data_IF_392835148043
#
_entry.id   IF_392835148043
#
_cell.length_a   1.000
_cell.length_b   1.000
_cell.length_c   1.000
_cell.angle_alpha   90.00
_cell.angle_beta   90.00
_cell.angle_gamma   90.00
#
_symmetry.space_group_name_H-M   'P 1'
#
loop_
_entity.id
_entity.type
_entity.pdbx_description
1 polymer ?
#
# COMPACT_ATOMS: atom_id res chain seq x y z
N UNK A 1 10.36 -17.93 -0.55
CA UNK A 1 9.30 -17.12 -0.07
C UNK A 1 8.52 -16.84 1.62
N UNK A 2 7.99 -16.06 1.55
CA UNK A 2 6.96 -16.50 3.04
C UNK A 2 5.35 -16.56 2.56
N UNK A 3 5.27 -17.46 3.06
CA UNK A 3 3.82 -17.40 2.43
C UNK A 3 2.41 -16.44 3.12
N UNK A 4 2.02 -15.79 2.37
CA UNK A 4 0.77 -14.98 2.75
C UNK A 4 -0.62 -15.09 2.38
N UNK A 5 -1.57 -14.54 2.95
CA UNK A 5 -2.79 -14.72 3.15
C UNK A 5 -2.96 -13.25 2.56
N UNK A 6 -4.55 -13.40 1.41
CA UNK A 6 -5.27 -11.94 1.12
C UNK A 6 -6.52 -12.09 2.08
N UNK A 7 -6.88 -10.33 2.01
CA UNK A 7 -7.97 -10.16 2.29
C UNK A 7 -8.54 -8.94 1.40
N UNK A 8 -9.01 -8.98 0.38
CA UNK A 8 -9.10 -7.98 -0.91
C UNK A 8 -10.55 -8.15 -1.19
N UNK A 9 -10.85 -7.20 -2.28
CA UNK A 9 -12.04 -7.06 -3.04
C UNK A 9 -12.46 -8.01 -3.48
N UNK A 10 -11.76 -8.90 -4.55
CA UNK A 10 -11.89 -10.06 -4.93
C UNK A 10 -12.29 -11.24 -4.78
N UNK A 11 -11.28 -11.36 -3.64
CA UNK A 11 -11.20 -12.84 -3.02
C UNK A 11 -10.58 -12.49 -1.25
N UNK A 12 -10.69 -13.66 -0.85
CA UNK A 12 -10.03 -13.85 0.54
C UNK A 12 -9.17 -15.28 0.41
N UNK A 13 -8.07 -14.84 0.11
CA UNK A 13 -7.29 -16.32 0.74
C UNK A 13 -6.95 -16.56 2.20
N UNK A 14 -7.31 -17.58 2.87
CA UNK A 14 -7.31 -17.50 4.27
C UNK A 14 -6.03 -18.75 4.39
N UNK A 15 -5.47 -18.80 3.40
CA UNK A 15 -4.30 -20.17 3.58
C UNK A 15 -4.36 -21.41 3.20
N UNK A 16 -5.70 -21.66 3.02
CA UNK A 16 -6.06 -23.06 3.03
C UNK A 16 -7.36 -22.81 1.74
N UNK A 17 -7.89 -21.95 1.57
CA UNK A 17 -8.68 -21.83 0.65
C UNK A 17 -9.09 -20.69 -0.22
N UNK A 18 -9.55 -20.45 -1.47
CA UNK A 18 -9.89 -18.98 -1.83
C UNK A 18 -11.23 -19.00 -2.63
N UNK A 19 -11.86 -18.05 -1.61
CA UNK A 19 -12.92 -17.89 -1.70
C UNK A 19 -13.78 -16.72 -2.49
N UNK A 20 -14.92 -16.08 -2.93
CA UNK A 20 -14.83 -14.58 -3.08
C UNK A 20 -15.26 -13.83 -2.26
N UNK A 21 -14.41 -12.92 -2.20
CA UNK A 21 -15.00 -11.83 -1.33
C UNK A 21 -16.51 -11.07 -1.51
N UNK A 22 -16.64 -10.49 -0.20
CA UNK A 22 -18.33 -9.92 -0.22
C UNK A 22 -18.23 -8.83 0.40
N UNK A 23 -17.21 -8.46 0.67
CA UNK A 23 -16.70 -6.79 1.25
C UNK A 23 -15.35 -7.03 0.76
N UNK A 24 -14.75 -5.47 0.19
CA UNK A 24 -13.42 -5.70 0.64
C UNK A 24 -12.35 -5.14 1.73
N UNK A 25 -13.21 -4.92 3.09
CA UNK A 25 -13.15 -5.33 3.88
C UNK A 25 -14.11 -5.64 5.22
N UNK A 26 -13.99 -6.86 5.58
CA UNK A 26 -15.04 -7.35 5.95
C UNK A 26 -15.37 -7.38 7.59
N UNK A 27 -16.27 -7.32 8.20
CA UNK A 27 -16.38 -7.07 9.34
C UNK A 27 -15.72 -7.54 10.55
N UNK A 28 -15.28 -6.67 11.58
CA UNK A 28 -14.17 -7.17 12.71
C UNK A 28 -13.87 -8.38 13.08
N UNK A 29 -15.15 -9.48 13.22
CA UNK A 29 -15.21 -10.65 14.01
C UNK A 29 -14.44 -11.75 12.52
N UNK A 30 -15.30 -11.42 11.31
CA UNK A 30 -14.77 -11.91 10.16
C UNK A 30 -13.28 -11.72 9.83
N UNK A 31 -12.45 -10.72 9.68
CA UNK A 31 -11.22 -10.60 10.17
C UNK A 31 -10.59 -11.75 10.70
N UNK A 32 -11.12 -11.07 12.13
CA UNK A 32 -10.25 -11.87 13.23
C UNK A 32 -9.80 -13.04 12.85
N UNK A 33 -11.21 -13.96 12.35
CA UNK A 33 -11.56 -15.02 12.30
C UNK A 33 -10.57 -15.63 10.95
N UNK A 34 -10.62 -14.91 9.63
CA UNK A 34 -9.95 -15.13 8.49
C UNK A 34 -7.90 -14.94 8.97
N UNK A 35 -7.58 -14.34 9.93
CA UNK A 35 -6.26 -14.07 10.37
C UNK A 35 -5.98 -15.34 11.19
N UNK A 36 -6.99 -15.55 12.19
CA UNK A 36 -6.63 -17.11 13.26
C UNK A 36 -6.25 -18.37 11.73
N UNK A 37 -6.83 -18.60 11.11
CA UNK A 37 -7.26 -19.06 9.72
C UNK A 37 -5.63 -19.19 9.37
N UNK A 38 -5.34 -17.99 8.91
CA UNK A 38 -3.85 -18.00 8.34
C UNK A 38 -3.01 -18.23 9.25
N UNK A 39 -2.99 -18.46 10.20
CA UNK A 39 -1.89 -18.47 11.29
C UNK A 39 -1.76 -20.09 11.29
N UNK A 40 -3.08 -20.81 11.86
CA UNK A 40 -2.87 -22.19 11.76
C UNK A 40 -2.65 -22.92 10.66
N UNK A 41 -3.04 -22.27 9.17
CA UNK A 41 -2.35 -22.89 7.75
C UNK A 41 -0.66 -22.34 7.64
N UNK A 42 -0.26 -22.08 8.56
CA UNK A 42 1.26 -21.48 8.80
C UNK A 42 1.87 -20.08 7.68
N UNK A 43 0.72 -19.42 7.76
CA UNK A 43 1.08 -18.35 7.23
C UNK A 43 2.12 -17.51 8.04
N UNK A 44 2.69 -16.48 7.12
CA UNK A 44 3.38 -15.56 8.21
C UNK A 44 3.57 -14.21 8.03
N UNK A 45 2.69 -13.91 6.82
CA UNK A 45 1.91 -12.67 6.77
C UNK A 45 0.62 -12.44 6.23
N UNK A 46 -0.37 -11.08 6.29
CA UNK A 46 -1.00 -11.21 5.43
C UNK A 46 -1.41 -9.82 5.00
N UNK A 47 -1.76 -9.70 3.64
CA UNK A 47 -1.82 -8.53 2.51
C UNK A 47 -3.08 -8.17 2.96
N UNK A 48 -3.85 -6.69 3.38
CA UNK A 48 -5.47 -6.78 3.74
C UNK A 48 -5.81 -4.93 2.62
N UNK A 49 -6.62 -5.25 2.05
CA UNK A 49 -7.60 -3.85 1.39
C UNK A 49 -8.19 -3.62 2.71
N UNK A 50 -7.84 -2.44 3.22
CA UNK A 50 -8.74 -1.70 3.89
C UNK A 50 -9.38 -0.43 3.58
N UNK A 51 -10.84 -0.60 3.60
CA UNK A 51 -11.24 0.56 3.08
C UNK A 51 -11.47 1.78 4.01
N UNK A 52 -11.97 2.72 3.06
CA UNK A 52 -12.36 4.20 4.36
C UNK A 52 -13.01 3.74 5.58
N UNK A 53 -14.41 2.89 4.65
CA UNK A 53 -15.89 2.80 5.84
C UNK A 53 -14.90 1.55 7.05
N UNK A 54 -14.06 0.80 6.31
CA UNK A 54 -13.83 -0.48 7.41
C UNK A 54 -12.99 1.12 8.97
N UNK A 55 -12.27 1.69 8.36
CA UNK A 55 -11.41 2.43 9.10
C UNK A 55 -12.32 3.22 10.18
N UNK A 56 -13.65 3.77 9.39
CA UNK A 56 -14.32 4.81 10.27
C UNK A 56 -15.00 4.14 10.96
N UNK A 57 -15.57 2.74 11.00
CA UNK A 57 -16.49 2.36 11.53
C UNK A 57 -15.27 1.10 12.51
N UNK A 58 -14.29 1.57 12.51
CA UNK A 58 -13.59 0.90 12.90
C UNK A 58 -12.80 -0.80 13.61
N UNK A 59 -13.60 -1.20 12.02
CA UNK A 59 -13.22 -2.87 11.45
C UNK A 59 -12.02 -3.92 11.82
N UNK A 60 -10.82 -2.87 11.42
CA UNK A 60 -9.24 -3.41 11.99
C UNK A 60 -8.99 -2.58 12.97
N UNK A 61 -10.11 -1.84 14.41
CA UNK A 61 -9.27 -1.05 15.11
C UNK A 61 -8.55 -1.80 15.75
N UNK A 62 -8.61 -3.64 16.00
CA UNK A 62 -7.95 -4.12 16.82
C UNK A 62 -6.66 -4.89 16.24
N UNK A 63 -6.04 -4.43 14.88
CA UNK A 63 -4.93 -4.89 14.51
C UNK A 63 -4.00 -3.69 14.45
N UNK A 64 -2.95 -4.52 14.52
CA UNK A 64 -1.44 -3.53 14.60
C UNK A 64 -0.83 -3.78 13.17
N UNK A 65 -1.17 -3.05 12.04
CA UNK A 65 -0.50 -3.40 10.70
C UNK A 65 0.94 -2.99 10.80
N UNK A 66 1.90 -3.80 10.24
CA UNK A 66 3.33 -3.09 10.00
C UNK A 66 3.52 -2.25 9.15
N UNK A 67 2.45 -2.24 8.52
CA UNK A 67 2.30 -1.54 6.86
C UNK A 67 1.59 -0.94 6.20
N UNK A 68 1.43 0.11 6.05
CA UNK A 68 0.54 0.95 5.19
C UNK A 68 0.88 1.39 4.06
N UNK A 69 -0.09 1.52 2.81
CA UNK A 69 0.39 1.30 1.70
C UNK A 69 -1.16 2.46 1.37
N UNK A 70 -0.57 3.78 0.70
CA UNK A 70 -1.61 4.67 0.35
C UNK A 70 -1.20 4.60 -1.48
N UNK A 71 -2.33 4.42 -2.15
CA UNK A 71 -2.05 4.48 -3.59
C UNK A 71 -2.93 5.60 -4.34
N UNK A 72 -3.94 5.83 -4.00
CA UNK A 72 -4.49 7.32 -4.16
C UNK A 72 -5.96 7.47 -3.23
N UNK A 73 -6.60 8.82 -3.95
CA UNK A 73 -7.66 9.20 -3.20
C UNK A 73 -8.45 10.01 -4.21
N UNK A 74 -9.59 9.17 -5.17
CA UNK A 74 -9.97 9.76 -6.11
C UNK A 74 -11.21 10.29 -5.24
N UNK A 75 -12.22 11.22 -6.07
CA UNK A 75 -13.84 11.59 -5.53
C UNK A 75 -14.56 10.13 -5.74
N UNK A 76 -14.44 9.56 -4.43
CA UNK A 76 -15.39 8.33 -4.99
C UNK A 76 -16.18 8.41 -2.95
N UNK A 77 -17.14 7.24 -2.39
CA UNK A 77 -17.25 7.18 -1.42
C UNK A 77 -18.04 8.62 -0.35
N UNK A 78 -18.35 9.73 -1.42
CA UNK A 78 -18.66 11.32 -0.78
C UNK A 78 -20.16 10.88 -0.33
N UNK A 79 -20.78 9.95 -0.74
CA UNK A 79 -22.49 9.23 -0.21
C UNK A 79 -21.99 9.12 1.33
N UNK A 80 -20.84 8.47 1.59
CA UNK A 80 -21.19 8.63 3.26
C UNK A 80 -19.99 9.52 4.24
N UNK A 81 -18.50 10.18 3.33
CA UNK A 81 -17.82 11.00 3.71
C UNK A 81 -18.08 11.84 3.57
N UNK A 82 -19.04 12.62 2.49
CA UNK A 82 -19.82 13.92 2.80
C UNK A 82 -18.75 14.76 1.88
N UNK A 83 -17.06 14.93 2.21
CA UNK A 83 -16.96 15.31 2.02
C UNK A 83 -15.05 14.95 1.67
N UNK A 84 -14.28 15.83 0.97
CA UNK A 84 -12.98 14.81 0.57
C UNK A 84 -12.16 14.60 1.91
N UNK A 85 -12.24 16.02 2.55
CA UNK A 85 -11.30 15.95 3.68
C UNK A 85 -11.48 14.89 5.04
N UNK A 86 -12.80 14.47 5.14
CA UNK A 86 -13.05 13.82 6.30
C UNK A 86 -13.21 12.42 5.27
N UNK A 87 -13.16 11.87 4.28
CA UNK A 87 -12.50 10.55 3.53
C UNK A 87 -10.71 10.69 3.49
N UNK A 88 -10.35 11.91 3.44
CA UNK A 88 -8.98 11.60 3.70
C UNK A 88 -8.65 11.49 5.64
N UNK A 89 -9.22 11.83 5.95
CA UNK A 89 -8.92 11.83 7.47
C UNK A 89 -9.70 10.17 7.79
N UNK A 90 -10.44 10.05 7.63
CA UNK A 90 -11.15 8.41 7.29
C UNK A 90 -9.66 7.50 6.77
N UNK A 91 -9.02 7.92 5.74
CA UNK A 91 -7.53 6.92 5.42
C UNK A 91 -6.73 7.26 6.22
N UNK A 92 -6.35 8.58 6.65
CA UNK A 92 -4.97 8.71 7.58
C UNK A 92 -5.09 7.75 8.58
N UNK A 93 -6.13 7.40 9.42
CA UNK A 93 -6.26 6.72 10.22
C UNK A 93 -5.59 5.35 10.41
N UNK A 94 -5.47 4.86 9.26
CA UNK A 94 -4.36 3.43 8.79
C UNK A 94 -2.86 4.33 9.35
N UNK A 95 -2.26 5.49 8.91
CA UNK A 95 -1.38 5.97 9.13
C UNK A 95 -1.00 6.49 10.30
N UNK A 96 -1.56 7.08 11.11
CA UNK A 96 -1.64 7.21 12.74
C UNK A 96 -1.57 6.28 13.34
N UNK A 97 -2.24 4.89 12.89
CA UNK A 97 -2.15 3.75 13.67
C UNK A 97 -1.13 3.07 13.42
N UNK A 98 0.18 3.23 12.85
CA UNK A 98 1.31 2.87 12.40
C UNK A 98 1.80 2.77 13.55
N UNK A 99 2.52 1.37 13.77
CA UNK A 99 4.08 1.71 14.49
C UNK A 99 4.89 2.82 14.40
N UNK A 100 5.80 3.07 15.50
CA UNK A 100 6.93 4.28 15.11
C UNK A 100 7.90 3.71 14.56
N UNK A 101 8.46 4.35 13.68
CA UNK A 101 9.82 4.09 13.15
C UNK A 101 10.86 3.32 14.08
N UNK A 102 10.86 3.43 15.13
CA UNK A 102 12.12 2.47 16.38
C UNK A 102 11.70 1.35 16.52
N UNK A 103 9.99 1.27 16.26
CA UNK A 103 9.14 -0.47 16.30
C UNK A 103 9.05 -0.85 15.15
N UNK A 104 10.10 -0.46 14.07
CA UNK A 104 9.63 -1.32 12.49
C UNK A 104 8.08 -0.72 11.85
N UNK A 105 7.73 -0.23 12.26
CA UNK A 105 6.56 0.93 11.37
C UNK A 105 6.85 1.14 10.09
N UNK A 106 6.42 1.04 8.99
CA UNK A 106 6.25 1.21 7.27
C UNK A 106 5.10 2.02 6.89
N UNK A 107 5.42 3.15 6.18
CA UNK A 107 4.30 3.97 5.38
C UNK A 107 4.71 3.83 4.63
N UNK A 108 4.34 3.60 2.81
CA UNK A 108 4.37 3.80 1.64
C UNK A 108 3.12 4.72 0.88
N UNK A 109 3.41 5.36 0.49
CA UNK A 109 2.94 6.95 0.50
C UNK A 109 3.32 7.09 -1.17
N UNK A 110 2.36 7.47 -2.14
CA UNK A 110 2.44 7.81 -3.52
C UNK A 110 2.41 9.09 -3.20
N UNK A 111 3.34 10.19 -3.88
CA UNK A 111 3.67 11.40 -3.50
C UNK A 111 3.17 12.25 -4.65
N UNK A 112 2.36 11.61 -5.59
CA UNK A 112 1.75 12.41 -7.23
C UNK A 112 0.55 12.30 -6.65
N UNK A 113 0.01 11.56 -5.96
CA UNK A 113 -1.48 12.50 -4.99
C UNK A 113 -1.28 13.18 -3.78
N UNK A 114 -1.86 14.40 -4.02
CA UNK A 114 -2.20 15.34 -3.04
C UNK A 114 -2.53 14.83 -1.33
N UNK A 115 -3.23 14.27 -1.63
CA UNK A 115 -3.46 13.41 -0.19
C UNK A 115 -2.66 12.77 0.38
N UNK A 116 -1.45 12.05 0.07
CA UNK A 116 -0.39 11.92 0.70
C UNK A 116 0.32 12.49 1.78
N UNK A 117 -0.31 14.37 1.84
CA UNK A 117 0.70 14.89 2.86
C UNK A 117 -0.48 14.78 3.96
N UNK A 118 -1.36 14.19 3.59
CA UNK A 118 -2.60 14.36 5.16
C UNK A 118 -2.36 12.87 5.63
N UNK A 119 -1.71 12.06 4.85
CA UNK A 119 -1.26 10.41 5.42
C UNK A 119 -0.04 10.64 6.24
N UNK A 120 0.97 11.34 5.74
CA UNK A 120 1.90 11.27 6.30
C UNK A 120 2.05 12.36 7.93
N UNK A 121 0.98 13.41 8.04
CA UNK A 121 0.48 14.46 8.94
C UNK A 121 0.90 13.59 10.35
N UNK A 122 0.44 12.76 10.82
CA UNK A 122 0.46 12.14 12.11
C UNK A 122 1.22 10.49 12.25
N UNK A 123 1.68 10.37 10.94
CA UNK A 123 2.51 9.16 10.77
C UNK A 123 3.83 8.78 11.64
N UNK A 124 4.04 8.17 12.53
CA UNK A 124 5.19 8.37 13.37
C UNK A 124 6.37 6.75 12.89
N UNK A 125 5.87 6.48 11.27
CA UNK A 125 6.75 5.15 10.91
C UNK A 125 7.25 5.80 10.06
N UNK A 126 8.46 4.44 9.33
CA UNK A 126 9.56 4.94 8.40
C UNK A 126 8.68 5.19 6.98
N UNK A 127 9.23 6.39 6.93
CA UNK A 127 8.28 6.82 5.18
C UNK A 127 9.26 6.50 4.24
N UNK A 128 8.54 5.66 2.89
CA UNK A 128 9.05 5.15 1.68
C UNK A 128 8.03 6.27 0.82
N UNK A 129 8.33 7.24 -0.09
CA UNK A 129 7.77 7.81 -1.09
C UNK A 129 7.89 7.37 -2.61
N UNK A 130 6.71 6.81 -3.18
CA UNK A 130 6.96 6.58 -4.63
C UNK A 130 6.36 7.37 -5.70
N UNK A 131 7.09 7.38 -6.92
CA UNK A 131 6.58 8.45 -7.59
C UNK A 131 6.91 7.44 -9.02
N UNK A 132 6.19 7.31 -9.83
CA UNK A 132 6.67 7.50 -11.29
C UNK A 132 7.41 8.97 -12.19
N UNK A 133 8.07 8.01 -12.69
CA UNK A 133 9.26 9.38 -13.57
C UNK A 133 8.83 9.13 -15.00
N UNK A 134 8.01 10.23 -15.59
CA UNK A 134 8.18 10.52 -16.79
C UNK A 134 8.97 11.12 -18.17
N UNK A 135 9.62 11.01 -18.81
CA UNK A 135 10.23 11.60 -19.25
C UNK A 135 11.16 12.62 -19.45
N UNK A 136 9.89 13.80 -18.88
CA UNK A 136 9.96 14.82 -19.35
C UNK A 136 9.86 15.63 -18.03
N UNK A 137 9.52 15.19 -16.87
CA UNK A 137 9.50 15.97 -15.25
C UNK A 137 10.59 15.58 -15.05
N UNK A 138 11.48 16.78 -15.21
CA UNK A 138 12.54 17.46 -14.22
C UNK A 138 12.52 18.18 -12.98
N UNK A 139 10.99 17.66 -12.01
CA UNK A 139 10.68 17.71 -10.64
C UNK A 139 11.83 17.54 -9.62
N UNK A 140 12.75 17.99 -9.31
CA UNK A 140 13.77 17.69 -7.85
C UNK A 140 12.90 18.07 -6.48
N UNK A 141 12.55 16.92 -5.89
CA UNK A 141 11.58 17.28 -4.89
C UNK A 141 12.80 17.25 -3.72
N UNK A 142 11.65 18.82 -3.23
CA UNK A 142 12.01 19.72 -1.40
C UNK A 142 12.74 18.84 -0.43
N UNK A 143 13.69 19.43 -0.22
CA UNK A 143 14.41 18.96 1.03
C UNK A 143 13.70 19.12 2.36
N UNK A 144 13.15 17.80 2.93
CA UNK A 144 12.56 17.93 3.92
C UNK A 144 13.53 17.28 4.91
N UNK A 145 13.07 17.42 6.16
CA UNK A 145 13.89 17.27 7.63
C UNK A 145 13.81 15.67 8.11
N UNK A 146 14.11 14.80 7.41
CA UNK A 146 14.38 13.27 7.60
C UNK A 146 14.60 12.67 6.26
N UNK A 147 16.08 11.62 5.98
CA UNK A 147 15.60 11.40 4.69
C UNK A 147 14.37 10.25 4.31
N UNK A 148 13.21 10.64 3.87
CA UNK A 148 12.03 9.87 3.23
C UNK A 148 12.88 9.21 2.19
N UNK A 149 13.33 7.66 2.11
CA UNK A 149 13.28 7.01 0.68
C UNK A 149 12.61 7.86 -0.35
N UNK A 150 13.05 7.53 -1.57
CA UNK A 150 12.18 8.49 -2.70
C UNK A 150 12.46 6.74 -3.35
N UNK A 151 11.37 5.95 -3.61
CA UNK A 151 11.59 4.95 -5.11
C UNK A 151 10.87 5.25 -6.27
N UNK A 152 11.45 4.91 -7.09
CA UNK A 152 10.71 5.33 -8.65
C UNK A 152 10.70 4.18 -9.39
N UNK A 153 9.99 4.20 -10.24
CA UNK A 153 9.14 3.63 -11.94
C UNK A 153 9.60 4.68 -12.92
N UNK A 154 9.97 4.04 -13.49
CA UNK A 154 10.76 5.21 -15.26
C UNK A 154 9.81 4.16 -15.68
N UNK A 155 8.90 4.15 -16.84
CA UNK A 155 8.30 3.35 -17.87
C UNK A 155 9.36 3.79 -18.98
N UNK A 156 10.15 2.03 -19.79
CA UNK A 156 11.40 2.28 -20.57
C UNK A 156 10.51 2.26 -21.82
N UNK A 157 9.24 1.25 -21.71
CA UNK A 157 8.49 0.67 -23.22
C UNK A 157 6.84 -0.07 -22.79
N UNK A 158 5.92 0.83 -23.68
CA UNK A 158 4.81 -0.27 -23.16
C UNK A 158 3.99 -0.73 -24.51
N UNK A 159 3.92 -1.53 -24.14
CA UNK A 159 2.86 -2.65 -25.62
C UNK A 159 1.05 -2.39 -24.75
N UNK A 160 0.57 -3.20 -26.25
CA UNK A 160 -0.86 -3.34 -25.82
C UNK A 160 -1.16 -4.41 -24.68
N UNK A 161 0.06 -5.19 -24.18
CA UNK A 161 -0.27 -6.32 -23.01
C UNK A 161 1.07 -5.86 -22.47
N UNK A 162 1.98 -5.45 -21.78
CA UNK A 162 2.51 -5.53 -21.25
C UNK A 162 3.76 -4.06 -20.95
N UNK A 163 3.84 -3.59 -19.84
CA UNK A 163 5.18 -2.47 -19.61
C UNK A 163 6.55 -2.88 -19.35
N UNK A 164 7.12 -2.45 -19.53
CA UNK A 164 8.90 -2.69 -19.23
C UNK A 164 9.27 -1.23 -18.82
N UNK A 165 9.11 -1.31 -17.09
CA UNK A 165 9.51 -0.38 -16.11
C UNK A 165 10.95 -0.52 -15.68
N UNK A 166 11.92 0.39 -15.27
CA UNK A 166 12.98 0.74 -14.32
C UNK A 166 12.36 1.07 -13.00
N UNK A 167 12.71 -0.42 -11.88
CA UNK A 167 12.36 0.27 -10.66
C UNK A 167 13.42 0.55 -9.78
N UNK A 168 13.40 1.49 -9.21
CA UNK A 168 14.69 1.62 -8.22
C UNK A 168 14.67 2.43 -7.06
N UNK A 169 15.37 1.96 -5.96
CA UNK A 169 15.27 2.46 -4.67
C UNK A 169 16.36 2.11 -3.96
N UNK A 170 16.44 1.94 -2.69
CA UNK A 170 17.26 1.13 -1.70
C UNK A 170 17.76 0.06 -2.39
N UNK A 171 17.34 -1.09 -2.50
CA UNK A 171 17.78 -1.87 -3.51
C UNK A 171 18.17 -2.18 -4.75
N UNK A 172 18.49 -0.54 -5.04
CA UNK A 172 18.86 -0.47 -5.87
C UNK A 172 18.26 -0.06 -7.36
N UNK A 173 18.36 -0.87 -8.69
CA UNK A 173 17.77 -0.39 -9.59
C UNK A 173 17.82 -2.04 -10.79
N UNK A 174 16.61 -1.88 -10.91
CA UNK A 174 16.18 -3.29 -11.81
C UNK A 174 15.12 -2.72 -12.87
N UNK A 175 15.52 -3.48 -13.95
CA UNK A 175 14.33 -3.39 -15.17
C UNK A 175 13.21 -4.92 -15.30
N UNK A 176 12.09 -4.25 -15.37
CA UNK A 176 11.07 -5.25 -14.77
C UNK A 176 9.89 -5.15 -16.24
N UNK A 177 9.84 -6.60 -16.67
CA UNK A 177 8.63 -6.70 -17.39
C UNK A 177 7.54 -6.91 -16.83
N UNK A 178 6.46 -5.81 -16.75
CA UNK A 178 5.01 -6.17 -16.35
C UNK A 178 3.94 -6.55 -16.87
N UNK A 179 3.31 -7.85 -16.96
CA UNK A 179 1.97 -8.49 -17.98
C UNK A 179 0.87 -7.51 -17.82
N UNK A 180 0.91 -6.28 -17.51
CA UNK A 180 -0.41 -5.37 -16.90
C UNK A 180 0.02 -3.90 -17.75
N UNK A 181 -0.82 -2.88 -18.10
CA UNK A 181 -0.75 -1.66 -18.71
C UNK A 181 -1.12 -0.86 -17.85
N UNK A 182 -0.60 0.91 -18.22
CA UNK A 182 -1.34 1.89 -17.20
C UNK A 182 -0.20 2.31 -15.87
N UNK A 183 0.10 3.72 -15.85
CA UNK A 183 0.19 3.88 -14.70
C UNK A 183 0.34 3.25 -13.57
N UNK A 184 -1.57 3.54 -13.22
CA UNK A 184 -1.66 2.86 -11.68
C UNK A 184 -1.16 1.39 -11.49
N UNK A 185 -1.18 0.92 -12.97
CA UNK A 185 -0.12 -0.95 -12.48
C UNK A 185 1.69 -0.32 -12.38
N UNK A 186 1.93 0.18 -13.15
CA UNK A 186 3.31 0.76 -12.54
C UNK A 186 3.36 1.27 -11.27
N UNK A 187 2.88 1.77 -10.52
CA UNK A 187 2.12 2.59 -9.16
C UNK A 187 2.72 1.33 -7.87
N UNK A 188 1.36 0.59 -8.56
CA UNK A 188 1.03 -0.50 -7.69
C UNK A 188 2.41 -1.84 -7.58
N UNK A 189 3.13 -1.72 -8.45
CA UNK A 189 3.90 -3.01 -8.70
C UNK A 189 5.28 -1.86 -7.58
N UNK A 190 5.68 -0.64 -8.02
CA UNK A 190 6.33 0.13 -7.04
C UNK A 190 5.93 -0.07 -5.74
N UNK A 191 4.88 0.19 -5.61
CA UNK A 191 4.62 -0.19 -4.35
C UNK A 191 4.27 -1.25 -3.15
N UNK A 192 4.39 -2.49 -4.24
CA UNK A 192 4.27 -3.45 -4.03
C UNK A 192 6.09 -4.37 -3.50
N UNK A 193 6.76 -4.10 -4.39
CA UNK A 193 8.63 -4.07 -4.03
C UNK A 193 8.96 -3.56 -3.07
N UNK A 194 8.51 -2.23 -2.83
CA UNK A 194 8.58 -1.22 -1.75
C UNK A 194 8.36 -1.81 -0.46
N UNK A 195 7.34 -2.15 -0.80
CA UNK A 195 6.94 -2.51 0.64
C UNK A 195 7.37 -3.78 1.17
N UNK A 196 8.12 -4.56 0.10
CA UNK A 196 8.36 -6.04 0.67
C UNK A 196 9.75 -5.88 0.47
N UNK A 197 10.50 -4.74 0.02
CA UNK A 197 12.15 -4.09 0.57
C UNK A 197 11.72 -3.77 2.11
N UNK A 198 11.21 -2.64 2.36
CA UNK A 198 10.74 -1.95 3.71
C UNK A 198 10.45 -3.10 4.97
N UNK A 199 10.10 -4.44 4.38
CA UNK A 199 9.61 -5.03 5.54
C UNK A 199 10.58 -6.06 5.67
N UNK A 200 11.72 -6.88 4.26
CA UNK A 200 12.02 -8.24 4.52
C UNK A 200 13.28 -7.60 4.50
N UNK A 201 13.94 -6.48 3.80
CA UNK A 201 15.38 -5.91 2.84
C UNK A 201 15.74 -6.97 2.12
N UNK A 202 14.30 -7.01 1.50
CA UNK A 202 14.98 -7.91 0.36
C UNK A 202 13.78 -7.04 -0.94
N UNK A 203 14.27 -7.32 -2.18
CA UNK A 203 13.22 -7.00 -3.40
C UNK A 203 13.49 -7.90 -4.90
N UNK A 204 13.87 -9.43 -4.24
CA UNK A 204 13.92 -10.82 -4.68
C UNK A 204 12.81 -11.34 -5.03
#
# INVERSE_FOLDING_TARGET
GVRCGLIGTVCIDDGTEIADATLTTPPALAVSRTLARLVDAGCRAAVMEVSSHALHQRRVGALRFRCGVFTNLTGDHLDYHKTMDAYAAAKAMLFESLPPASEGGVAVLNVQDPWHTRMKQDCRATVYRTAIEHALSTQTGGAGTAPDTVCRARVLEQSTGSTLVRLSGPWGSADVRLPLVGDFNVMNALQAVTSVYALFGRAD
#
